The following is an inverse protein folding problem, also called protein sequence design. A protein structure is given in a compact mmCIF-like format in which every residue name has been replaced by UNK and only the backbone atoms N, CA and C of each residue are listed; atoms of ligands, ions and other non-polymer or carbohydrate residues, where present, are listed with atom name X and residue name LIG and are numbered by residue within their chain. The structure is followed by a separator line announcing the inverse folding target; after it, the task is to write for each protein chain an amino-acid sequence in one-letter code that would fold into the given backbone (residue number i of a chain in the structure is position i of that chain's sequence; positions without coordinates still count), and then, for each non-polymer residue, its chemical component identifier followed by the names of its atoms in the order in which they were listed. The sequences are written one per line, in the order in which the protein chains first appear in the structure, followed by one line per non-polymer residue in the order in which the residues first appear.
data_IF_283707959895
#
_entry.id   IF_283707959895
#
_cell.length_a   1.000
_cell.length_b   1.000
_cell.length_c   1.000
_cell.angle_alpha   90.00
_cell.angle_beta   90.00
_cell.angle_gamma   90.00
#
_symmetry.space_group_name_H-M   'P 1'
#
loop_
_entity.id
_entity.type
_entity.pdbx_description
1 polymer ?
#
# COMPACT_ATOMS: atom_id res chain seq x y z
N UNK A 1 -13.03 -53.11 15.73
CA UNK A 1 -13.00 -52.91 14.29
C UNK A 1 -13.30 -51.87 13.52
N UNK A 2 -12.10 -50.84 13.49
CA UNK A 2 -12.08 -49.66 13.43
C UNK A 2 -12.14 -49.29 12.10
N UNK A 3 -13.23 -48.97 11.54
CA UNK A 3 -13.54 -47.51 10.40
C UNK A 3 -14.47 -46.39 10.57
N UNK A 4 -14.03 -45.23 11.53
CA UNK A 4 -14.00 -44.71 11.57
C UNK A 4 -12.99 -43.13 11.72
N UNK A 5 -11.84 -43.47 10.53
CA UNK A 5 -10.54 -42.62 10.89
C UNK A 5 -9.86 -42.01 9.56
N UNK A 6 -10.89 -41.93 8.86
CA UNK A 6 -10.26 -41.37 7.19
C UNK A 6 -12.05 -40.56 6.68
N UNK A 7 -12.47 -40.01 7.53
CA UNK A 7 -13.18 -39.04 6.74
C UNK A 7 -11.78 -37.91 7.06
N UNK A 8 -10.93 -37.94 5.69
CA UNK A 8 -9.77 -36.83 5.78
C UNK A 8 -10.64 -35.42 5.78
N UNK A 9 -9.67 -34.62 5.94
CA UNK A 9 -9.81 -33.31 6.54
C UNK A 9 -10.24 -32.52 5.33
N UNK A 10 -11.70 -32.57 4.82
CA UNK A 10 -12.11 -31.22 4.01
C UNK A 10 -12.32 -29.87 4.17
N UNK A 11 -10.82 -29.72 3.89
CA UNK A 11 -10.16 -28.09 4.13
C UNK A 11 -10.91 -27.36 2.72
N UNK A 12 -12.30 -26.56 2.72
CA UNK A 12 -12.80 -26.00 1.95
C UNK A 12 -11.88 -25.97 1.51
N UNK A 13 -12.20 -25.87 -0.17
CA UNK A 13 -11.35 -24.49 -1.48
C UNK A 13 -11.56 -23.04 -0.85
N UNK A 14 -12.59 -22.51 -0.08
CA UNK A 14 -12.35 -21.43 0.32
C UNK A 14 -11.39 -21.08 1.63
N UNK A 15 -10.92 -21.98 2.06
CA UNK A 15 -10.01 -21.70 3.62
C UNK A 15 -8.97 -20.94 3.04
N UNK A 16 -8.56 -20.91 1.73
CA UNK A 16 -6.68 -20.26 1.28
C UNK A 16 -7.16 -18.73 1.01
N UNK A 17 -8.40 -18.58 0.33
CA UNK A 17 -8.96 -17.13 0.84
C UNK A 17 -8.83 -16.21 2.37
N UNK A 18 -9.36 -17.13 3.19
CA UNK A 18 -9.74 -16.36 4.41
C UNK A 18 -8.38 -16.54 5.05
N UNK A 19 -7.24 -17.72 4.63
CA UNK A 19 -6.13 -17.62 5.24
C UNK A 19 -4.79 -16.92 4.86
N UNK A 20 -5.11 -16.42 3.63
CA UNK A 20 -4.40 -15.37 3.19
C UNK A 20 -4.54 -14.01 3.57
N UNK A 21 -6.40 -13.76 3.92
CA UNK A 21 -6.63 -12.52 4.49
C UNK A 21 -6.15 -12.23 5.40
N UNK A 22 -5.14 -12.67 6.29
CA UNK A 22 -4.26 -12.29 7.76
C UNK A 22 -3.23 -12.25 7.34
N UNK A 23 -2.59 -11.87 6.19
CA UNK A 23 -1.22 -11.35 5.79
C UNK A 23 -1.06 -10.03 5.62
N UNK A 24 -0.51 -9.38 6.20
CA UNK A 24 -1.09 -7.91 5.80
C UNK A 24 -0.06 -7.75 4.56
N UNK A 25 -0.17 -7.33 3.19
CA UNK A 25 0.45 -7.03 2.34
C UNK A 25 1.77 -6.44 2.36
N UNK A 26 1.53 -5.67 2.92
CA UNK A 26 2.74 -3.98 3.07
C UNK A 26 3.23 -4.44 4.96
N UNK A 27 4.68 -4.24 5.14
CA UNK A 27 4.63 -3.95 6.04
C UNK A 27 4.10 -2.47 6.81
N UNK A 28 3.78 -3.28 8.40
CA UNK A 28 2.71 -2.37 9.19
C UNK A 28 2.83 -0.82 9.54
N UNK A 29 4.51 -0.58 9.31
CA UNK A 29 4.68 0.80 9.53
C UNK A 29 5.54 1.43 8.14
N UNK A 30 5.20 2.90 7.75
CA UNK A 30 5.81 3.45 6.54
C UNK A 30 7.09 4.43 6.97
N UNK A 31 8.29 3.86 7.12
CA UNK A 31 9.40 5.07 7.60
C UNK A 31 10.03 5.04 6.70
N UNK A 32 10.89 6.25 6.64
CA UNK A 32 11.88 6.54 5.65
C UNK A 32 13.08 5.36 5.08
N UNK A 33 13.34 4.66 6.10
CA UNK A 33 14.31 3.30 6.10
C UNK A 33 13.42 2.39 4.74
N UNK A 34 12.34 2.53 4.93
CA UNK A 34 11.88 1.27 4.19
C UNK A 34 10.95 1.65 2.80
N UNK A 35 11.14 2.81 2.77
CA UNK A 35 10.50 3.62 1.45
C UNK A 35 10.77 3.17 0.47
N UNK A 36 12.15 2.76 -0.37
CA UNK A 36 12.54 1.86 -1.25
C UNK A 36 11.70 0.81 -1.46
N UNK A 37 11.87 -0.25 -0.20
CA UNK A 37 11.19 -1.67 -0.23
C UNK A 37 9.54 -1.45 -0.38
N UNK A 38 9.22 -0.30 0.75
CA UNK A 38 7.48 -0.29 0.02
C UNK A 38 7.36 0.26 -1.48
N UNK A 39 8.13 0.81 -2.03
CA UNK A 39 7.84 0.97 -3.53
C UNK A 39 8.14 -0.45 -4.22
N UNK A 40 8.79 -0.78 -3.96
CA UNK A 40 8.87 -1.98 -5.43
C UNK A 40 7.87 -3.01 -4.77
N UNK A 41 7.38 -3.45 -3.54
CA UNK A 41 6.28 -4.28 -2.84
C UNK A 41 5.50 -3.53 -3.68
N UNK A 42 4.65 -2.34 -3.51
CA UNK A 42 3.30 -1.47 -4.16
C UNK A 42 3.28 -1.46 -5.67
N UNK A 43 4.36 -1.64 -5.80
CA UNK A 43 4.55 -1.54 -7.44
C UNK A 43 4.32 -2.76 -8.28
N UNK A 44 4.82 -3.60 -7.56
CA UNK A 44 4.58 -5.29 -7.92
C UNK A 44 2.93 -5.72 -7.64
N UNK A 45 2.91 -5.18 -6.21
CA UNK A 45 1.47 -5.44 -6.09
C UNK A 45 0.65 -4.77 -6.61
N UNK A 46 0.74 -3.72 -6.96
CA UNK A 46 -0.02 -2.59 -8.31
C UNK A 46 -0.36 -3.33 -9.59
N UNK A 47 0.35 -4.19 -10.25
CA UNK A 47 0.69 -5.24 -11.43
C UNK A 47 -0.41 -6.25 -11.65
N UNK A 48 0.12 -6.96 -10.43
CA UNK A 48 -0.28 -8.89 -9.90
C UNK A 48 -1.91 -8.77 -9.54
N UNK A 49 -2.50 -7.63 -8.25
CA UNK A 49 -2.79 -7.74 -7.58
C UNK A 49 -3.84 -6.70 -7.20
N UNK A 50 -3.97 -5.37 -8.03
CA UNK A 50 -4.51 -3.87 -8.20
C UNK A 50 -5.34 -3.74 -7.06
N UNK A 51 -6.75 -4.62 -7.10
CA UNK A 51 -7.85 -4.21 -6.36
C UNK A 51 -7.26 -5.05 -4.73
N UNK A 52 -6.47 -5.53 -4.81
CA UNK A 52 -5.89 -6.10 -3.41
C UNK A 52 -4.95 -5.01 -2.56
N UNK A 53 -4.34 -4.86 -3.84
CA UNK A 53 -3.03 -3.59 -3.25
C UNK A 53 -4.19 -2.15 -2.86
N UNK A 54 -4.48 -1.49 -3.82
CA UNK A 54 -5.80 -0.66 -2.88
C UNK A 54 -6.11 -0.79 -1.87
N UNK A 55 -7.09 -1.82 -1.57
CA UNK A 55 -7.32 -2.87 -0.13
C UNK A 55 -6.21 -2.04 0.96
N UNK A 56 -5.09 -2.60 0.43
CA UNK A 56 -4.20 -2.49 1.74
C UNK A 56 -3.61 -1.18 2.09
N UNK A 57 -3.80 -0.64 1.18
CA UNK A 57 -2.97 0.78 1.29
C UNK A 57 -4.36 1.67 2.07
N UNK A 58 -5.63 1.77 1.52
CA UNK A 58 -6.29 2.18 2.28
C UNK A 58 -6.83 1.59 3.93
N UNK A 59 -6.60 0.01 4.33
CA UNK A 59 -6.69 -0.45 5.34
C UNK A 59 -5.59 0.42 6.42
N UNK A 60 -4.08 0.29 6.01
CA UNK A 60 -2.83 -0.05 6.46
C UNK A 60 -2.66 1.91 6.79
N UNK A 61 -3.87 2.63 6.18
CA UNK A 61 -3.48 4.57 5.70
C UNK A 61 -2.43 4.72 5.35
N UNK A 62 -1.96 4.27 4.37
CA UNK A 62 -0.40 4.22 3.98
C UNK A 62 -0.40 5.69 3.06
N UNK A 63 -1.43 6.85 3.19
CA UNK A 63 -1.34 7.68 2.33
C UNK A 63 -1.39 8.84 3.55
N UNK A 64 -1.62 9.02 4.83
CA UNK A 64 -1.43 9.77 5.67
C UNK A 64 0.01 9.47 6.18
N UNK A 65 0.29 7.85 6.42
CA UNK A 65 2.16 7.73 6.59
C UNK A 65 2.70 8.48 5.51
N UNK A 66 2.64 8.17 4.31
CA UNK A 66 3.71 8.77 3.37
C UNK A 66 3.43 10.29 3.00
N UNK A 67 2.53 10.65 3.37
CA UNK A 67 2.67 12.34 3.58
C UNK A 67 3.26 12.81 4.84
N UNK A 68 3.04 11.76 5.82
CA UNK A 68 3.66 12.81 7.29
C UNK A 68 5.76 12.35 7.12
N UNK A 69 5.74 11.18 6.22
CA UNK A 69 7.51 11.48 6.00
C UNK A 69 7.00 12.23 4.76
N UNK A 70 6.64 12.53 3.95
CA UNK A 70 6.69 13.87 3.04
C UNK A 70 7.34 15.33 3.48
N UNK A 71 6.56 15.26 4.81
CA UNK A 71 6.27 16.81 5.26
C UNK A 71 8.01 16.54 5.76
N UNK A 72 8.64 15.82 6.27
CA UNK A 72 9.42 15.74 7.07
C UNK A 72 10.73 15.83 5.85
N UNK A 73 10.63 14.91 4.99
CA UNK A 73 11.67 15.13 4.01
C UNK A 73 11.97 16.57 3.42
N UNK A 74 10.61 17.09 2.97
CA UNK A 74 10.72 18.05 2.62
C UNK A 74 11.40 19.58 2.91
N UNK A 75 10.83 19.52 4.72
CA UNK A 75 11.56 19.68 5.66
C UNK A 75 13.14 20.13 5.97
N UNK A 76 13.83 18.61 5.56
CA UNK A 76 15.12 18.12 5.27
C UNK A 76 16.04 18.50 3.98
N UNK A 77 14.67 19.33 3.41
CA UNK A 77 15.40 19.23 1.84
C UNK A 77 15.94 17.52 1.21
N UNK A 78 15.65 16.61 1.74
CA UNK A 78 15.94 15.12 1.36
C UNK A 78 15.15 15.05 -0.62
N UNK A 79 15.54 15.44 -1.38
CA UNK A 79 15.16 15.27 -2.72
C UNK A 79 15.15 13.87 -3.21
N UNK A 80 16.12 12.75 -2.75
CA UNK A 80 16.09 11.54 -3.20
C UNK A 80 14.69 10.93 -2.86
N UNK A 81 14.53 11.11 -1.03
CA UNK A 81 13.29 10.35 -0.76
C UNK A 81 11.81 11.04 -1.34
N UNK A 82 11.91 12.00 -1.32
CA UNK A 82 10.89 13.48 -2.24
C UNK A 82 10.77 12.47 -3.25
N UNK A 83 11.64 12.07 -4.37
CA UNK A 83 11.26 11.47 -5.87
C UNK A 83 11.07 9.96 -5.71
N UNK A 84 11.12 9.20 -4.43
CA UNK A 84 10.66 8.16 -4.35
C UNK A 84 8.96 8.29 -3.52
N UNK A 85 8.47 9.05 -2.78
CA UNK A 85 7.57 9.63 -2.50
C UNK A 85 6.78 9.62 -3.56
N UNK A 86 7.07 10.60 -4.74
CA UNK A 86 6.43 10.93 -6.12
C UNK A 86 6.04 9.96 -6.75
N UNK A 87 6.92 9.12 -6.86
CA UNK A 87 6.39 7.23 -7.51
C UNK A 87 5.42 6.71 -6.51
N UNK A 88 5.48 6.49 -5.42
CA UNK A 88 4.51 6.10 -4.82
C UNK A 88 3.32 7.03 -4.89
N UNK A 89 2.88 7.97 -5.05
CA UNK A 89 2.10 8.45 -5.25
C UNK A 89 1.54 8.73 -6.69
N UNK A 90 2.19 8.17 -7.42
CA UNK A 90 1.84 7.94 -9.16
C UNK A 90 1.33 6.71 -8.77
N UNK A 91 1.88 5.65 -8.17
CA UNK A 91 1.41 4.47 -8.29
C UNK A 91 0.03 4.45 -8.02
N UNK A 92 0.01 4.58 -6.34
CA UNK A 92 -1.02 4.83 -5.95
C UNK A 92 -2.69 5.17 -6.67
N UNK A 93 -2.05 6.93 -7.95
CA UNK A 93 -2.95 7.06 -8.69
C UNK A 93 -3.52 6.53 -9.59
N UNK A 94 -2.36 5.49 -9.85
CA UNK A 94 -2.75 3.93 -11.58
C UNK A 94 -4.10 3.26 -10.65
N UNK A 95 -3.76 2.86 -9.51
CA UNK A 95 -5.16 1.86 -8.89
C UNK A 95 -6.62 2.47 -9.05
N UNK A 96 -7.61 1.87 -9.36
CA UNK A 96 -8.66 2.59 -9.93
C UNK A 96 -9.87 2.12 -8.81
N UNK A 97 -9.15 2.52 -7.59
CA UNK A 97 -9.77 2.84 -6.47
C UNK A 97 -10.50 3.98 -5.99
N UNK A 98 -11.82 4.18 -5.94
CA UNK A 98 -12.75 4.90 -5.50
C UNK A 98 -12.07 5.69 -3.98
N UNK A 99 -12.27 4.41 -2.92
CA UNK A 99 -11.92 4.50 -1.86
C UNK A 99 -10.23 5.47 -1.64
N UNK A 100 -9.56 5.11 -2.35
CA UNK A 100 -8.07 5.29 -2.31
C UNK A 100 -7.79 6.50 -3.04
N UNK A 101 -8.73 6.88 -4.30
CA UNK A 101 -8.93 8.27 -4.34
C UNK A 101 -9.65 9.46 -3.71
N UNK A 102 -10.49 9.18 -3.15
CA UNK A 102 -11.18 10.08 -1.39
C UNK A 102 -10.53 10.33 -0.63
N UNK A 103 -9.36 9.17 -0.37
CA UNK A 103 -7.90 9.40 0.70
C UNK A 103 -7.26 10.77 -0.44
N UNK A 104 -6.54 10.51 -1.13
CA UNK A 104 -5.61 11.15 -1.79
C UNK A 104 -6.35 12.51 -1.54
N UNK A 105 -7.63 12.73 -2.09
CA UNK A 105 -8.11 14.03 -3.30
C UNK A 105 -9.00 14.35 -1.42
N UNK A 106 -8.69 14.09 -0.42
CA UNK A 106 -9.58 14.66 0.47
C UNK A 106 -8.69 16.31 1.18
N UNK A 107 -9.76 16.93 1.75
CA UNK A 107 -9.13 18.45 2.14
C UNK A 107 -7.83 18.01 2.69
N UNK A 108 -7.79 17.54 3.48
CA UNK A 108 -6.69 17.04 4.67
C UNK A 108 -5.48 16.57 3.91
N UNK A 109 -5.94 15.83 2.95
CA UNK A 109 -4.37 15.08 2.25
C UNK A 109 -4.03 15.90 0.59
N UNK A 110 -4.76 16.63 0.07
CA UNK A 110 -4.77 17.26 -1.16
C UNK A 110 -3.35 17.90 -1.36
N UNK A 111 -3.12 18.98 -0.84
CA UNK A 111 -2.23 20.14 -0.59
C UNK A 111 -0.79 19.40 -0.45
N UNK A 112 -0.89 18.24 1.01
CA UNK A 112 0.95 17.58 0.18
C UNK A 112 0.94 16.49 -0.58
N UNK A 113 -0.54 15.95 -1.45
CA UNK A 113 -0.58 14.91 -2.56
C UNK A 113 -0.10 15.85 -3.60
N UNK A 114 -0.53 17.24 -3.59
CA UNK A 114 -0.21 18.50 -5.07
C UNK A 114 1.55 18.59 -4.94
N UNK A 115 2.20 18.98 -3.41
CA UNK A 115 3.46 18.82 -3.18
C UNK A 115 4.67 17.78 -3.46
N UNK A 116 3.92 16.55 -3.01
CA UNK A 116 4.61 15.31 -3.35
C UNK A 116 5.08 15.29 -4.91
N UNK A 117 3.64 15.82 -5.51
CA UNK A 117 3.56 15.64 -7.25
C UNK A 117 4.43 16.82 -8.24
N UNK A 118 5.32 17.71 -6.77
CA UNK A 118 6.19 18.40 -7.81
C UNK A 118 7.53 17.67 -7.94
N UNK A 119 8.09 16.74 -7.17
CA UNK A 119 9.14 16.28 -7.31
C UNK A 119 9.25 14.73 -8.51
N UNK A 120 8.29 15.14 -9.04
CA UNK A 120 8.33 14.64 -10.79
C UNK A 120 9.75 14.90 -11.41
N UNK A 121 10.34 13.38 -11.81
CA UNK A 121 11.91 13.89 -11.81
C UNK A 121 12.65 14.40 -13.54
N UNK A 122 11.68 14.25 -14.16
CA UNK A 122 11.44 14.98 -15.51
C UNK A 122 13.03 14.98 -16.10
#
# INVERSE_FOLDING_TARGET
MTEDMYSAFFIPRNLSHILNSKRSLFPTDCTKETLCDLYEKVLEASHSQPDECARALVHGNYVSQLLAIFNTCESEGNTVLLTVIYQLIEVFFSLSSHDLYEHLLSAEHILDVIGALEYDPQ
#
